data_IF_158204647028
#
_entry.id   IF_158204647028
#
_cell.length_a   1.000
_cell.length_b   1.000
_cell.length_c   1.000
_cell.angle_alpha   90.00
_cell.angle_beta   90.00
_cell.angle_gamma   90.00
#
_symmetry.space_group_name_H-M   'P 1'
#
loop_
_entity.id
_entity.type
_entity.pdbx_description
1 polymer ?
#
# COMPACT_ATOMS: atom_id res chain seq x y z
N UNK A 1 -14.29 4.12 -13.83
CA UNK A 1 -14.57 2.72 -13.93
C UNK A 1 -15.90 1.97 -13.09
N UNK A 2 -16.54 3.05 -12.42
CA UNK A 2 -17.95 2.12 -11.57
C UNK A 2 -18.82 3.26 -13.10
N UNK A 3 -18.67 4.40 -12.94
CA UNK A 3 -19.06 5.30 -14.37
C UNK A 3 -19.46 4.33 -16.10
N UNK A 4 -18.46 3.38 -16.21
CA UNK A 4 -18.45 2.52 -17.36
C UNK A 4 -18.93 0.97 -17.24
N UNK A 5 -19.50 0.69 -15.69
CA UNK A 5 -20.52 -0.46 -15.02
C UNK A 5 -19.01 -1.42 -14.97
N UNK A 6 -17.97 -1.63 -15.28
CA UNK A 6 -16.79 -2.03 -15.08
C UNK A 6 -15.83 -2.06 -13.97
N UNK A 7 -15.51 -3.19 -13.16
CA UNK A 7 -15.05 -3.49 -12.07
C UNK A 7 -13.49 -3.42 -12.55
N UNK A 8 -12.35 -2.77 -11.81
CA UNK A 8 -10.51 -2.94 -11.97
C UNK A 8 -9.88 -4.02 -13.11
N UNK A 9 -10.95 -5.03 -12.11
CA UNK A 9 -10.07 -6.55 -13.28
C UNK A 9 -10.62 -6.82 -14.37
N UNK A 10 -11.95 -6.41 -14.85
CA UNK A 10 -12.41 -6.51 -16.33
C UNK A 10 -11.90 -5.77 -17.11
N UNK A 11 -11.28 -4.08 -16.35
CA UNK A 11 -10.82 -3.20 -17.55
C UNK A 11 -9.27 -3.44 -17.92
N UNK A 12 -8.73 -3.89 -16.93
CA UNK A 12 -7.52 -4.45 -17.09
C UNK A 12 -6.99 -5.48 -18.17
N UNK A 13 -8.24 -6.84 -17.75
CA UNK A 13 -8.32 -7.70 -18.92
C UNK A 13 -8.88 -7.30 -20.28
N UNK A 14 -9.57 -6.36 -20.42
CA UNK A 14 -10.31 -6.07 -21.65
C UNK A 14 -9.47 -4.79 -22.55
N UNK A 15 -8.63 -3.59 -21.53
CA UNK A 15 -7.24 -3.53 -22.31
C UNK A 15 -5.66 -3.82 -22.12
N UNK A 16 -5.31 -5.04 -22.09
CA UNK A 16 -4.43 -5.89 -21.71
C UNK A 16 -3.51 -5.46 -21.00
N UNK A 17 -4.29 -4.71 -19.68
CA UNK A 17 -3.06 -4.41 -18.78
C UNK A 17 -3.03 -5.32 -17.51
N UNK A 18 -1.68 -5.55 -16.89
CA UNK A 18 -1.62 -6.12 -16.05
C UNK A 18 -2.06 -5.75 -14.69
N UNK A 19 -2.64 -6.86 -13.59
CA UNK A 19 -3.34 -7.02 -12.61
C UNK A 19 -2.62 -5.93 -11.29
N UNK A 20 -1.39 -6.13 -11.62
CA UNK A 20 -0.78 -5.29 -10.37
C UNK A 20 -0.68 -3.67 -11.18
N UNK A 21 -0.44 -3.64 -12.48
CA UNK A 21 -0.14 -2.36 -13.30
C UNK A 21 -1.47 -1.19 -12.26
N UNK A 22 -0.76 -0.22 -12.18
CA UNK A 22 -1.68 1.06 -11.70
C UNK A 22 -2.43 1.54 -12.96
N UNK A 23 -3.81 1.91 -12.48
CA UNK A 23 -4.53 2.32 -13.88
C UNK A 23 -3.90 4.46 -13.92
N UNK A 24 -3.41 4.96 -12.75
CA UNK A 24 -3.11 6.08 -12.91
C UNK A 24 -1.59 6.54 -13.58
N UNK A 25 -1.23 7.86 -14.07
CA UNK A 25 0.06 8.11 -14.69
C UNK A 25 1.07 7.85 -14.25
N UNK A 26 2.31 7.48 -14.50
CA UNK A 26 3.41 7.59 -13.98
C UNK A 26 3.66 8.78 -13.47
N UNK A 27 3.99 9.64 -14.06
CA UNK A 27 4.21 11.19 -13.10
C UNK A 27 3.28 11.43 -11.97
N UNK A 28 1.76 10.80 -11.96
CA UNK A 28 0.96 10.84 -10.70
C UNK A 28 1.96 9.96 -9.61
N UNK A 29 2.50 8.83 -9.82
CA UNK A 29 2.85 7.92 -8.69
C UNK A 29 4.24 8.55 -8.48
N UNK A 30 4.90 9.24 -9.26
CA UNK A 30 6.31 9.80 -8.74
C UNK A 30 6.12 10.98 -7.90
N UNK A 31 5.40 12.07 -8.50
CA UNK A 31 4.96 13.02 -7.56
C UNK A 31 4.53 12.75 -6.20
N UNK A 32 3.29 11.45 -5.71
CA UNK A 32 2.90 11.17 -4.68
C UNK A 32 4.08 10.62 -3.65
N UNK A 33 5.23 9.89 -4.27
CA UNK A 33 6.05 9.36 -4.06
C UNK A 33 7.18 10.39 -3.35
N UNK A 34 7.13 11.52 -3.72
CA UNK A 34 8.34 12.47 -3.64
C UNK A 34 8.02 13.07 -2.40
N UNK A 35 6.61 13.75 -2.36
CA UNK A 35 5.89 14.16 -1.40
C UNK A 35 5.34 13.27 0.13
N UNK A 36 5.65 11.94 -0.16
CA UNK A 36 6.03 10.99 1.09
C UNK A 36 7.12 11.25 1.54
N UNK A 37 8.16 11.37 1.21
CA UNK A 37 9.41 11.40 1.18
C UNK A 37 9.43 12.29 2.22
N UNK A 38 9.18 13.63 1.42
CA UNK A 38 9.30 14.90 1.68
C UNK A 38 8.70 15.13 3.42
N UNK A 39 7.48 14.52 3.82
CA UNK A 39 6.82 14.35 4.83
C UNK A 39 7.44 13.39 5.81
N UNK A 40 8.52 12.02 5.50
CA UNK A 40 8.82 11.37 6.72
C UNK A 40 8.27 10.14 6.91
N UNK A 41 7.19 10.08 5.91
CA UNK A 41 6.54 8.48 5.98
C UNK A 41 6.93 7.43 6.01
N UNK A 42 8.22 7.40 5.27
CA UNK A 42 9.07 5.79 5.73
C UNK A 42 9.48 5.62 6.83
N UNK A 43 9.99 6.65 7.86
CA UNK A 43 10.76 6.25 9.12
C UNK A 43 9.58 5.82 10.05
N UNK A 44 8.90 6.99 9.99
CA UNK A 44 7.50 6.66 10.98
C UNK A 44 6.88 5.73 10.50
N UNK A 45 6.89 4.99 9.14
CA UNK A 45 5.98 3.42 9.20
C UNK A 45 7.08 2.77 9.69
N UNK A 46 8.54 2.64 9.44
CA UNK A 46 9.03 1.74 10.28
C UNK A 46 9.28 1.69 11.60
N UNK A 47 9.31 2.79 12.14
CA UNK A 47 8.92 3.08 13.71
C UNK A 47 7.81 2.22 14.46
N UNK A 48 6.93 2.33 13.41
CA UNK A 48 5.23 2.10 13.65
C UNK A 48 5.30 0.56 13.26
N UNK A 49 5.92 -0.13 12.71
CA UNK A 49 6.15 -1.84 12.53
C UNK A 49 7.09 -2.34 13.48
N UNK A 50 7.94 -1.74 13.60
CA UNK A 50 8.59 -2.36 14.94
C UNK A 50 7.81 -2.19 16.10
N UNK A 51 7.55 -1.30 16.24
CA UNK A 51 6.29 -0.79 17.48
C UNK A 51 5.52 -2.45 17.63
N UNK A 52 4.75 -2.05 16.72
CA UNK A 52 3.88 -3.49 16.72
C UNK A 52 4.34 -4.89 16.56
N UNK A 53 5.60 -4.98 16.32
CA UNK A 53 5.89 -6.54 16.18
C UNK A 53 6.35 -6.72 17.64
N UNK A 54 7.08 -5.85 18.05
CA UNK A 54 7.55 -5.76 19.38
C UNK A 54 6.48 -5.90 20.88
N UNK A 55 5.02 -5.57 20.51
CA UNK A 55 3.62 -5.92 20.70
C UNK A 55 3.44 -7.39 20.84
N UNK A 56 3.35 -7.83 19.53
CA UNK A 56 3.08 -8.59 18.96
C UNK A 56 3.62 -9.88 19.78
N UNK A 57 5.09 -9.91 20.02
CA UNK A 57 5.88 -10.48 20.40
C UNK A 57 5.89 -10.80 21.69
N UNK A 58 5.65 -9.87 22.80
CA UNK A 58 5.28 -9.63 24.23
C UNK A 58 3.48 -10.14 24.77
N UNK A 59 2.91 -10.13 24.15
CA UNK A 59 1.74 -10.88 23.89
C UNK A 59 1.66 -12.47 23.88
N UNK A 60 2.67 -12.66 23.03
CA UNK A 60 2.69 -14.74 22.49
C UNK A 60 3.52 -15.09 23.81
N UNK A 61 4.14 -14.27 24.11
CA UNK A 61 4.93 -14.36 25.29
C UNK A 61 3.88 -14.47 26.77
N UNK A 62 3.39 -13.68 26.39
CA UNK A 62 2.47 -13.77 28.56
C UNK A 62 1.05 -14.77 27.77
N UNK A 63 0.68 -15.12 26.66
CA UNK A 63 0.01 -15.98 26.54
C UNK A 63 0.78 -17.50 26.63
N UNK A 64 1.60 -17.87 26.83
CA UNK A 64 2.41 -18.97 27.25
C UNK A 64 2.97 -19.25 28.45
N UNK A 65 2.88 -18.39 29.47
CA UNK A 65 3.11 -18.30 30.92
C UNK A 65 1.62 -18.39 31.31
#
# INVERSE_FOLDING_TARGET
LKSHGLTSREYRVKYGFSLRQPLCAKSLSERRKKAGKERGLPENLRKAIAKRKKRIKTKATAKKK
#
